data_IF_856382512529
#
_entry.id   IF_856382512529
#
_cell.length_a   1.000
_cell.length_b   1.000
_cell.length_c   1.000
_cell.angle_alpha   90.00
_cell.angle_beta   90.00
_cell.angle_gamma   90.00
#
_symmetry.space_group_name_H-M   'P 1'
#
loop_
_entity.id
_entity.type
_entity.pdbx_description
1 polymer ?
#
# COMPACT_ATOMS: atom_id res chain seq x y z
N UNK A 1 7.73 -33.52 46.66
CA UNK A 1 8.30 -32.49 47.78
C UNK A 1 7.94 -33.35 48.90
N UNK A 2 9.00 -33.45 49.39
CA UNK A 2 8.67 -34.16 51.23
C UNK A 2 8.56 -32.64 51.75
N UNK A 3 7.78 -32.89 52.44
CA UNK A 3 7.43 -31.75 54.00
C UNK A 3 7.77 -32.63 55.45
N UNK A 4 9.15 -32.07 55.70
CA UNK A 4 9.89 -32.62 57.07
C UNK A 4 8.61 -31.08 57.81
N UNK A 5 8.84 -31.67 59.38
CA UNK A 5 8.03 -31.70 60.18
C UNK A 5 8.61 -30.12 60.86
N UNK A 6 8.05 -29.47 61.24
CA UNK A 6 8.45 -27.88 61.98
C UNK A 6 8.47 -28.43 63.40
N UNK A 7 9.47 -28.48 63.59
CA UNK A 7 10.05 -28.27 65.38
C UNK A 7 9.75 -27.11 66.24
N UNK A 8 8.65 -26.86 67.29
CA UNK A 8 8.73 -25.45 67.96
C UNK A 8 9.57 -24.85 68.31
N UNK A 9 10.47 -23.87 67.78
CA UNK A 9 11.50 -23.22 68.50
C UNK A 9 10.97 -21.69 68.68
N UNK A 10 11.21 -20.73 69.44
CA UNK A 10 10.35 -19.53 70.07
C UNK A 10 10.92 -19.05 68.93
N UNK A 11 10.28 -17.57 69.12
CA UNK A 11 9.53 -16.96 67.86
C UNK A 11 11.10 -16.09 67.63
N UNK A 12 12.16 -16.41 67.08
CA UNK A 12 12.86 -15.51 66.49
C UNK A 12 12.68 -15.34 64.39
N UNK A 13 11.60 -14.71 64.90
CA UNK A 13 11.53 -14.19 62.59
C UNK A 13 13.14 -14.33 62.06
N UNK A 14 13.39 -14.91 61.28
CA UNK A 14 14.18 -15.19 60.73
C UNK A 14 14.66 -13.60 60.27
N UNK A 15 15.92 -13.16 60.09
CA UNK A 15 15.62 -11.67 59.11
C UNK A 15 16.07 -11.84 57.58
N UNK A 16 16.12 -13.14 57.31
CA UNK A 16 15.73 -13.58 55.89
C UNK A 16 14.16 -13.48 55.44
N UNK A 17 13.49 -13.31 56.42
CA UNK A 17 11.80 -13.06 56.02
C UNK A 17 11.72 -11.30 55.37
N UNK A 18 11.87 -10.75 56.29
CA UNK A 18 11.92 -9.68 55.56
C UNK A 18 12.96 -9.27 54.32
N UNK A 19 14.27 -9.32 53.83
CA UNK A 19 15.11 -9.64 52.68
C UNK A 19 14.22 -10.24 51.96
N UNK A 20 13.36 -11.35 51.96
CA UNK A 20 12.50 -12.62 51.11
C UNK A 20 11.21 -11.91 50.74
N UNK A 21 11.01 -11.05 51.82
CA UNK A 21 9.35 -9.64 51.27
C UNK A 21 10.08 -8.97 50.53
N UNK A 22 10.69 -8.18 50.54
CA UNK A 22 11.43 -7.18 50.15
C UNK A 22 12.23 -7.63 48.91
N UNK A 23 12.68 -8.61 48.73
CA UNK A 23 12.86 -9.27 47.41
C UNK A 23 11.67 -9.61 46.69
N UNK A 24 10.40 -9.98 47.16
CA UNK A 24 8.76 -10.51 46.28
C UNK A 24 8.14 -9.11 45.85
N UNK A 25 7.99 -8.37 46.57
CA UNK A 25 7.62 -6.72 46.41
C UNK A 25 8.20 -6.31 45.02
N UNK A 26 9.67 -6.28 45.07
CA UNK A 26 10.51 -6.00 43.81
C UNK A 26 10.09 -6.72 42.46
N UNK A 27 10.02 -7.95 42.71
CA UNK A 27 9.98 -9.26 41.74
C UNK A 27 8.27 -8.49 41.33
N UNK A 28 7.32 -9.05 41.98
CA UNK A 28 5.99 -8.34 41.83
C UNK A 28 5.96 -6.69 41.12
N UNK A 29 6.68 -6.10 41.20
CA UNK A 29 6.52 -4.42 40.35
C UNK A 29 7.41 -5.02 39.26
N UNK A 30 8.57 -5.78 39.17
CA UNK A 30 8.87 -5.87 37.32
C UNK A 30 7.76 -7.18 37.03
N UNK A 31 7.37 -7.45 37.36
CA UNK A 31 6.42 -8.63 36.46
C UNK A 31 4.87 -7.92 36.31
N UNK A 32 4.57 -7.13 37.02
CA UNK A 32 3.79 -5.92 36.46
C UNK A 32 4.29 -5.15 35.85
N UNK A 33 5.32 -4.36 35.47
CA UNK A 33 5.43 -3.39 34.63
C UNK A 33 6.16 -4.65 33.33
N UNK A 34 6.57 -5.62 32.95
CA UNK A 34 6.26 -6.73 31.99
C UNK A 34 5.22 -7.19 31.42
N UNK A 35 3.91 -7.06 32.36
CA UNK A 35 2.51 -7.26 31.68
C UNK A 35 1.84 -6.04 31.05
N UNK A 36 1.81 -5.17 31.86
CA UNK A 36 1.77 -3.47 31.20
C UNK A 36 2.34 -3.50 29.63
N UNK A 37 3.21 -3.65 29.36
CA UNK A 37 4.45 -4.16 28.07
C UNK A 37 3.71 -4.92 26.71
N UNK A 38 3.41 -5.93 27.89
CA UNK A 38 2.75 -7.00 27.00
C UNK A 38 1.12 -6.64 26.33
N UNK A 39 0.30 -6.19 27.76
CA UNK A 39 -0.56 -5.68 27.18
C UNK A 39 -1.21 -4.29 26.42
N UNK A 40 0.03 -3.36 26.52
CA UNK A 40 0.12 -2.03 24.78
C UNK A 40 0.85 -3.02 23.69
N UNK A 41 1.40 -4.15 24.23
CA UNK A 41 1.71 -4.73 22.61
C UNK A 41 0.37 -5.44 22.16
N UNK A 42 -0.31 -6.11 22.73
CA UNK A 42 -1.91 -6.33 22.37
C UNK A 42 -2.69 -5.55 22.04
N UNK A 43 -2.63 -4.29 22.16
CA UNK A 43 -3.46 -3.01 22.15
C UNK A 43 -3.10 -3.10 20.49
N UNK A 44 -1.49 -3.03 20.54
CA UNK A 44 -0.98 -2.47 18.98
C UNK A 44 -1.56 -3.93 18.08
N UNK A 45 -1.34 -5.09 18.58
CA UNK A 45 -1.88 -5.63 17.71
C UNK A 45 -2.75 -5.84 17.13
N UNK A 46 -3.91 -5.16 17.98
CA UNK A 46 -5.16 -5.42 17.62
C UNK A 46 -5.65 -4.52 16.66
N UNK A 47 -5.19 -2.89 17.00
CA UNK A 47 -4.77 -2.30 15.30
C UNK A 47 -4.40 -2.61 14.31
N UNK A 48 -2.79 -3.07 14.44
CA UNK A 48 -2.65 -3.67 13.05
C UNK A 48 -3.16 -5.17 12.41
N UNK A 49 -4.14 -6.00 12.88
CA UNK A 49 -5.40 -6.89 13.08
C UNK A 49 -6.36 -6.07 12.18
N UNK A 50 -6.95 -4.82 12.53
CA UNK A 50 -7.97 -3.78 11.94
C UNK A 50 -7.72 -3.57 10.40
N UNK A 51 -6.21 -3.13 10.25
CA UNK A 51 -5.97 -2.88 9.10
C UNK A 51 -5.46 -3.91 8.08
N UNK A 52 -5.13 -4.76 8.72
CA UNK A 52 -5.31 -6.46 7.83
C UNK A 52 -6.74 -6.45 7.33
N UNK A 53 -8.14 -6.41 8.01
CA UNK A 53 -9.03 -6.70 7.76
C UNK A 53 -9.78 -5.80 6.39
N UNK A 54 -9.27 -3.86 6.70
CA UNK A 54 -9.55 -3.39 5.43
C UNK A 54 -8.87 -3.45 4.12
N UNK A 55 -7.65 -4.20 4.22
CA UNK A 55 -7.45 -4.84 3.11
C UNK A 55 -7.57 -5.91 2.53
N UNK A 56 -8.10 -7.08 3.13
CA UNK A 56 -8.77 -8.19 2.77
C UNK A 56 -10.49 -7.72 2.18
N UNK A 57 -11.04 -6.40 2.43
CA UNK A 57 -12.62 -5.65 2.31
C UNK A 57 -12.07 -5.52 0.96
N UNK A 58 -11.00 -4.43 0.94
CA UNK A 58 -10.33 -3.80 -0.47
C UNK A 58 -10.15 -5.04 -1.59
N UNK A 59 -9.83 -6.20 -1.24
CA UNK A 59 -9.32 -7.23 -2.15
C UNK A 59 -10.76 -7.75 -2.64
N UNK A 60 -11.69 -7.81 -1.73
CA UNK A 60 -12.80 -8.78 -2.17
C UNK A 60 -13.61 -8.02 -3.22
N UNK A 61 -13.74 -6.52 -3.06
CA UNK A 61 -13.87 -5.16 -4.22
C UNK A 61 -12.89 -5.24 -5.47
N UNK A 62 -11.53 -5.42 -5.47
CA UNK A 62 -11.04 -5.68 -6.60
C UNK A 62 -11.58 -7.12 -6.97
N UNK A 63 -11.67 -8.05 -6.38
CA UNK A 63 -11.70 -9.41 -7.47
C UNK A 63 -13.29 -9.39 -7.79
N UNK A 64 -14.89 -8.34 -7.42
CA UNK A 64 -15.58 -8.13 -8.25
C UNK A 64 -15.68 -7.82 -9.28
N UNK A 65 -14.94 -6.26 -9.12
CA UNK A 65 -13.98 -5.47 -10.31
C UNK A 65 -13.65 -6.64 -11.23
N UNK A 66 -12.65 -7.57 -11.11
CA UNK A 66 -12.08 -8.28 -12.10
C UNK A 66 -13.37 -9.43 -12.84
N UNK A 67 -13.64 -9.93 -11.69
CA UNK A 67 -14.98 -11.04 -12.49
C UNK A 67 -15.97 -10.30 -13.28
N UNK A 68 -16.55 -8.99 -13.07
CA UNK A 68 -16.97 -8.40 -14.10
C UNK A 68 -16.34 -7.81 -15.17
N UNK A 69 -15.62 -7.41 -15.24
CA UNK A 69 -14.63 -6.77 -16.60
C UNK A 69 -13.91 -8.49 -17.37
N UNK A 70 -14.39 -9.32 -16.49
CA UNK A 70 -13.60 -10.84 -17.10
C UNK A 70 -15.07 -11.00 -18.13
N UNK A 71 -16.19 -10.70 -17.06
CA UNK A 71 -17.36 -11.43 -18.43
C UNK A 71 -17.86 -10.28 -19.39
N UNK A 72 -16.97 -9.19 -19.17
CA UNK A 72 -17.33 -7.91 -20.34
C UNK A 72 -15.99 -8.96 -21.63
N UNK A 73 -15.29 -8.46 -21.15
CA UNK A 73 -14.41 -9.03 -21.76
C UNK A 73 -14.31 -10.71 -22.57
N UNK A 74 -15.14 -11.66 -22.31
CA UNK A 74 -16.04 -12.53 -22.78
C UNK A 74 -16.90 -12.23 -23.66
N UNK A 75 -18.00 -11.33 -23.76
CA UNK A 75 -18.87 -10.75 -23.94
C UNK A 75 -18.46 -9.59 -25.47
N UNK A 76 -17.37 -9.27 -25.02
CA UNK A 76 -16.54 -8.50 -26.42
C UNK A 76 -15.70 -9.70 -27.59
N UNK A 77 -14.76 -10.68 -26.93
CA UNK A 77 -14.76 -11.57 -27.60
C UNK A 77 -15.72 -12.20 -27.98
N UNK A 78 -16.77 -12.53 -28.00
CA UNK A 78 -17.96 -13.25 -28.37
C UNK A 78 -18.58 -12.38 -29.61
N UNK A 79 -18.56 -11.57 -29.55
CA UNK A 79 -18.88 -10.35 -30.86
C UNK A 79 -17.63 -10.36 -31.46
N UNK A 80 -16.59 -9.80 -31.13
CA UNK A 80 -15.71 -10.12 -32.26
C UNK A 80 -15.26 -11.29 -33.21
N UNK A 81 -15.59 -12.63 -32.65
CA UNK A 81 -15.98 -13.82 -33.68
C UNK A 81 -16.85 -13.64 -34.50
N UNK A 82 -17.93 -13.43 -33.86
CA UNK A 82 -18.95 -13.26 -34.74
C UNK A 82 -18.61 -12.17 -35.81
N UNK A 83 -18.08 -11.34 -35.34
CA UNK A 83 -18.23 -9.87 -37.08
C UNK A 83 -16.53 -10.53 -37.37
N UNK A 84 -15.72 -11.75 -37.04
CA UNK A 84 -15.12 -11.99 -37.64
C UNK A 84 -15.72 -13.18 -38.57
N UNK A 85 -16.01 -13.79 -38.50
CA UNK A 85 -16.83 -14.73 -39.14
C UNK A 85 -17.61 -14.23 -40.31
N UNK A 86 -18.68 -13.31 -40.07
CA UNK A 86 -18.78 -12.59 -41.37
C UNK A 86 -18.38 -11.85 -42.14
N UNK A 87 -16.88 -11.36 -41.53
CA UNK A 87 -15.49 -10.60 -42.04
C UNK A 87 -15.09 -11.83 -43.30
N UNK A 88 -14.94 -13.08 -42.51
CA UNK A 88 -14.15 -13.75 -43.49
C UNK A 88 -15.34 -14.68 -44.91
N UNK A 89 -16.84 -14.42 -44.21
CA UNK A 89 -17.67 -15.09 -45.70
C UNK A 89 -17.78 -13.92 -46.16
N UNK A 90 -17.39 -12.90 -46.23
CA UNK A 90 -17.73 -11.06 -47.07
C UNK A 90 -16.45 -11.34 -47.91
N UNK A 91 -15.34 -12.23 -47.04
CA UNK A 91 -14.25 -11.82 -48.02
C UNK A 91 -14.18 -12.84 -49.10
N UNK A 92 -14.74 -14.16 -48.63
CA UNK A 92 -14.65 -15.50 -49.38
C UNK A 92 -15.99 -14.88 -50.62
N UNK A 93 -16.97 -14.58 -50.25
CA UNK A 93 -17.59 -13.86 -51.08
C UNK A 93 -17.29 -12.73 -52.66
N UNK A 94 -16.21 -11.99 -52.01
CA UNK A 94 -15.71 -11.37 -52.56
C UNK A 94 -14.21 -11.83 -53.65
N UNK A 95 -13.91 -12.69 -53.11
CA UNK A 95 -13.11 -13.54 -53.89
C UNK A 95 -13.71 -14.36 -55.31
N UNK A 96 -14.34 -14.86 -54.55
CA UNK A 96 -15.69 -15.37 -55.52
C UNK A 96 -16.10 -14.65 -56.94
N UNK A 97 -16.33 -13.39 -56.75
CA UNK A 97 -16.84 -12.40 -57.08
C UNK A 97 -16.23 -12.24 -58.36
N UNK A 98 -14.41 -11.62 -57.46
CA UNK A 98 -14.04 -11.32 -57.97
C UNK A 98 -12.89 -12.63 -59.42
N UNK A 99 -13.03 -13.83 -58.70
CA UNK A 99 -12.65 -14.83 -59.64
C UNK A 99 -13.51 -14.82 -61.09
N UNK A 100 -15.10 -14.23 -61.07
CA UNK A 100 -15.33 -14.46 -61.88
C UNK A 100 -15.19 -12.51 -63.18
N UNK A 101 -15.02 -12.05 -62.44
CA UNK A 101 -14.47 -10.72 -63.15
C UNK A 101 -13.33 -11.17 -64.15
N UNK A 102 -11.77 -12.00 -63.61
CA UNK A 102 -10.43 -12.53 -64.36
C UNK A 102 -10.98 -13.10 -65.44
N UNK A 103 -12.21 -14.21 -65.17
CA UNK A 103 -13.02 -14.96 -65.98
C UNK A 103 -13.45 -14.16 -67.29
N UNK A 104 -13.72 -13.20 -66.83
CA UNK A 104 -14.67 -12.20 -68.03
C UNK A 104 -13.74 -11.53 -69.24
N UNK A 105 -12.76 -11.30 -68.04
CA UNK A 105 -11.60 -10.56 -69.15
C UNK A 105 -10.47 -10.94 -69.50
N UNK A 106 -10.30 -12.64 -68.85
CA UNK A 106 -9.80 -13.30 -70.23
C UNK A 106 -10.67 -14.19 -70.91
N UNK A 107 -12.19 -13.94 -71.40
CA UNK A 107 -13.02 -14.25 -72.38
C UNK A 107 -12.74 -13.09 -72.93
N UNK A 108 -13.06 -11.95 -72.56
CA UNK A 108 -12.84 -10.63 -73.69
C UNK A 108 -11.75 -10.71 -74.59
N UNK A 109 -10.41 -10.92 -74.09
CA UNK A 109 -9.12 -11.40 -74.35
C UNK A 109 -9.12 -11.83 -75.40
N UNK A 110 -9.92 -13.09 -75.34
CA UNK A 110 -10.15 -14.21 -76.42
C UNK A 110 -11.03 -13.82 -77.70
N UNK A 111 -11.96 -12.74 -77.31
CA UNK A 111 -12.93 -12.43 -78.85
C UNK A 111 -12.13 -11.11 -79.20
N UNK A 112 -11.07 -10.28 -77.90
CA UNK A 112 -10.43 -9.22 -79.26
C UNK A 112 -9.44 -9.58 -80.43
N UNK A 113 -9.04 -10.96 -79.32
CA UNK A 113 -7.88 -11.59 -80.68
C UNK A 113 -8.44 -12.47 -81.48
N UNK A 114 -9.86 -12.56 -81.80
CA UNK A 114 -10.53 -13.47 -83.06
C UNK A 114 -10.43 -12.30 -83.33
N UNK A 115 -11.60 -11.22 -83.40
CA UNK A 115 -11.80 -10.03 -83.79
C UNK A 115 -10.85 -9.52 -84.76
N UNK A 116 -9.06 -9.18 -83.95
CA UNK A 116 -8.07 -8.72 -85.03
C UNK A 116 -8.04 -10.00 -85.98
N UNK A 117 -7.63 -11.24 -85.79
CA UNK A 117 -7.71 -12.52 -86.60
C UNK A 117 -8.74 -11.67 -88.14
N UNK A 118 -10.19 -11.63 -88.14
CA UNK A 118 -10.81 -11.35 -88.83
C UNK A 118 -10.68 -10.06 -89.54
N UNK A 119 -10.39 -8.96 -88.78
CA UNK A 119 -10.00 -7.68 -89.59
C UNK A 119 -8.95 -7.76 -90.43
N UNK A 120 -7.70 -8.64 -89.88
CA UNK A 120 -6.65 -9.14 -90.85
C UNK A 120 -6.89 -9.71 -92.13
N UNK A 121 -8.19 -10.83 -92.35
CA UNK A 121 -8.71 -11.37 -93.33
C UNK A 121 -9.51 -10.47 -94.01
N UNK A 122 -10.55 -9.46 -93.70
CA UNK A 122 -10.70 -8.83 -94.10
C UNK A 122 -9.52 -7.64 -95.16
N UNK A 123 -8.82 -7.15 -94.43
CA UNK A 123 -8.14 -6.01 -95.58
C UNK A 123 -7.33 -7.04 -96.01
N UNK A 124 -6.63 -8.78 -96.23
CA UNK A 124 -6.40 -9.08 -97.73
C UNK A 124 -7.71 -9.13 -98.75
N UNK A 125 -8.50 -9.55 -98.12
CA UNK A 125 -9.76 -9.49 -99.29
C UNK A 125 -10.11 -8.26 -99.99
N UNK A 126 -9.48 -6.67 -98.93
CA UNK A 126 -9.78 -5.88 -99.84
C UNK A 126 -8.64 -5.53 -100.58
N UNK A 127 -7.42 -5.62 -100.17
CA UNK A 127 -6.53 -5.62 -101.31
C UNK A 127 -6.05 -6.08 -102.50
N UNK A 128 -6.92 -8.02 -102.28
CA UNK A 128 -7.55 -8.29 -103.64
C UNK A 128 -8.09 -7.94 -104.12
N UNK A 129 -9.07 -6.99 -103.98
CA UNK A 129 -9.92 -6.39 -105.12
C UNK A 129 -9.81 -5.36 -105.44
N UNK A 130 -8.83 -4.93 -104.95
CA UNK A 130 -7.88 -3.85 -105.01
C UNK A 130 -7.37 -3.84 -106.44
N UNK A 131 -6.35 -4.79 -106.21
CA UNK A 131 -5.66 -5.84 -107.49
C UNK A 131 -6.51 -5.77 -108.25
N UNK A 132 -7.62 -6.52 -108.59
CA UNK A 132 -8.58 -6.64 -109.71
C UNK A 132 -9.27 -5.50 -109.98
N UNK A 133 -10.02 -4.32 -109.17
CA UNK A 133 -9.81 -3.09 -109.56
C UNK A 133 -8.94 -2.46 -110.66
N UNK A 134 -7.40 -2.36 -110.27
CA UNK A 134 -6.18 -1.90 -111.22
C UNK A 134 -6.34 -2.65 -112.72
N UNK A 135 -6.50 -3.97 -112.08
CA UNK A 135 -6.25 -5.04 -113.31
C UNK A 135 -7.45 -4.50 -114.69
N UNK A 136 -8.54 -4.05 -114.16
CA UNK A 136 -10.18 -4.03 -114.76
C UNK A 136 -9.71 -2.56 -115.64
N UNK A 137 -9.33 -1.44 -114.46
CA UNK A 137 -8.92 0.00 -115.14
C UNK A 137 -8.03 -0.09 -116.20
N UNK A 138 -6.96 -1.25 -116.26
CA UNK A 138 -5.60 -1.40 -116.83
C UNK A 138 -6.51 -1.73 -118.48
N UNK A 139 -7.43 -2.88 -118.39
CA UNK A 139 -8.21 -3.68 -119.35
C UNK A 139 -8.86 -2.97 -119.92
N UNK A 140 -9.37 -1.66 -119.06
CA UNK A 140 -10.56 -0.45 -119.94
C UNK A 140 -9.39 0.30 -120.04
N UNK A 141 -8.85 1.01 -119.96
CA UNK A 141 -8.18 1.70 -120.75
C UNK A 141 -7.36 1.09 -121.73
N UNK A 142 -6.68 0.17 -121.91
CA UNK A 142 -6.29 -0.64 -122.80
C UNK A 142 -7.49 -0.68 -124.28
N UNK A 143 -8.51 -0.76 -123.99
CA UNK A 143 -9.97 -0.96 -124.40
C UNK A 143 -10.16 0.25 -125.20
N UNK A 144 -10.19 1.45 -124.39
CA UNK A 144 -10.81 2.61 -125.02
C UNK A 144 -9.78 3.11 -125.87
N UNK A 145 -8.56 2.98 -125.36
CA UNK A 145 -7.55 2.86 -126.79
C UNK A 145 -7.83 2.36 -128.42
N UNK A 146 -7.94 1.14 -127.69
CA UNK A 146 -8.28 0.31 -128.91
C UNK A 146 -9.58 0.79 -129.56
N UNK A 147 -10.87 1.13 -129.22
CA UNK A 147 -12.12 1.59 -129.78
C UNK A 147 -11.95 2.74 -129.92
N UNK A 148 -10.92 4.17 -130.02
CA UNK A 148 -10.45 5.32 -130.46
C UNK A 148 -9.77 4.90 -131.79
N UNK A 149 -8.81 3.97 -132.32
CA UNK A 149 -7.99 3.17 -132.78
C UNK A 149 -8.80 2.61 -134.13
N UNK A 150 -10.36 2.49 -133.89
CA UNK A 150 -11.21 2.18 -134.85
C UNK A 150 -12.05 2.94 -135.60
N UNK A 151 -11.69 3.88 -134.54
CA UNK A 151 -12.87 5.37 -135.11
C UNK A 151 -14.24 5.31 -135.26
N UNK A 152 -14.86 5.53 -136.35
CA UNK A 152 -16.65 5.35 -136.41
C UNK A 152 -17.09 4.12 -135.65
N UNK A 153 -16.37 3.18 -136.41
CA UNK A 153 -16.98 1.34 -135.65
C UNK A 153 -16.38 1.22 -133.96
N UNK A 154 -16.11 2.30 -133.42
CA UNK A 154 -15.20 1.45 -132.24
C UNK A 154 -16.08 2.94 -131.16
N UNK A 155 -17.30 3.72 -131.79
CA UNK A 155 -17.72 4.75 -130.79
C UNK A 155 -18.24 4.35 -129.86
N UNK A 156 -18.92 3.34 -129.76
CA UNK A 156 -19.98 2.13 -128.80
C UNK A 156 -19.25 1.85 -127.88
N UNK A 157 -17.91 0.99 -128.11
CA UNK A 157 -17.11 0.33 -127.75
C UNK A 157 -16.35 1.71 -126.60
N UNK A 158 -15.85 2.71 -126.65
CA UNK A 158 -15.60 3.82 -125.98
C UNK A 158 -16.20 4.00 -124.96
N UNK A 159 -17.66 4.08 -125.28
CA UNK A 159 -18.53 4.30 -123.97
C UNK A 159 -18.50 3.33 -123.26
N UNK A 160 -18.67 2.34 -123.35
CA UNK A 160 -18.50 0.89 -122.48
C UNK A 160 -17.26 1.03 -121.66
N UNK A 161 -15.88 0.95 -122.81
CA UNK A 161 -14.82 1.34 -122.01
C UNK A 161 -14.79 2.21 -121.27
N UNK A 162 -15.17 3.64 -120.91
CA UNK A 162 -14.94 4.51 -120.15
C UNK A 162 -15.52 4.47 -119.03
N UNK A 163 -17.27 3.89 -119.00
CA UNK A 163 -17.44 3.42 -117.52
C UNK A 163 -17.29 2.32 -116.81
N UNK A 164 -16.50 0.92 -117.71
CA UNK A 164 -15.77 0.27 -117.10
C UNK A 164 -14.46 0.64 -116.26
N UNK A 165 -13.96 1.60 -117.16
CA UNK A 165 -12.76 2.74 -116.30
C UNK A 165 -13.26 3.36 -114.98
N UNK A 166 -14.35 3.70 -115.16
CA UNK A 166 -14.65 4.54 -114.02
C UNK A 166 -15.34 3.80 -112.67
N UNK A 167 -16.18 2.81 -113.49
CA UNK A 167 -16.42 1.42 -112.16
C UNK A 167 -15.12 1.01 -111.41
N UNK A 168 -13.89 0.99 -112.01
CA UNK A 168 -12.60 0.26 -111.68
C UNK A 168 -12.25 1.20 -110.49
N UNK A 169 -12.29 2.66 -111.11
CA UNK A 169 -11.77 3.80 -110.21
C UNK A 169 -12.59 4.31 -108.62
N UNK A 170 -13.78 3.86 -108.99
CA UNK A 170 -15.05 3.80 -108.06
C UNK A 170 -14.15 2.85 -106.79
N UNK A 171 -14.37 1.14 -107.63
CA UNK A 171 -14.40 0.22 -106.56
C UNK A 171 -12.94 0.89 -106.20
N UNK A 172 -11.85 1.09 -106.45
CA UNK A 172 -10.62 1.34 -105.53
C UNK A 172 -10.76 2.29 -104.80
N UNK A 173 -11.71 3.40 -104.78
CA UNK A 173 -11.83 4.07 -104.02
C UNK A 173 -12.68 3.43 -102.80
N UNK A 174 -13.28 3.03 -103.37
CA UNK A 174 -14.22 1.97 -102.01
C UNK A 174 -13.07 1.07 -100.97
N UNK A 175 -12.18 0.31 -102.13
CA UNK A 175 -11.15 -0.33 -100.89
C UNK A 175 -10.27 0.26 -100.45
N UNK A 176 -10.11 1.57 -100.80
CA UNK A 176 -9.33 2.50 -99.86
C UNK A 176 -10.02 3.13 -98.49
N UNK A 177 -11.17 3.00 -98.87
CA UNK A 177 -11.96 3.67 -97.31
C UNK A 177 -12.21 2.70 -96.80
N UNK A 178 -12.05 1.23 -97.11
CA UNK A 178 -12.14 0.01 -96.26
C UNK A 178 -10.83 -0.53 -95.72
N UNK A 179 -9.63 -0.26 -96.10
CA UNK A 179 -8.72 -0.47 -95.67
C UNK A 179 -8.29 0.80 -94.82
N UNK A 180 -8.20 2.11 -94.64
CA UNK A 180 -8.36 3.11 -93.83
C UNK A 180 -8.97 2.78 -92.54
N UNK A 181 -10.72 1.84 -92.89
CA UNK A 181 -11.47 1.65 -91.61
C UNK A 181 -10.68 0.49 -90.73
N UNK A 182 -10.17 -0.52 -91.45
CA UNK A 182 -9.93 -1.79 -90.96
C UNK A 182 -9.12 -1.26 -90.50
N UNK A 183 -7.98 -0.50 -90.83
CA UNK A 183 -6.66 -0.05 -89.80
C UNK A 183 -7.06 0.95 -88.59
N UNK A 184 -7.80 1.59 -88.68
CA UNK A 184 -8.63 2.37 -87.37
C UNK A 184 -8.62 0.85 -86.47
N UNK A 185 -9.89 0.28 -86.77
CA UNK A 185 -9.87 -0.50 -85.63
C UNK A 185 -9.30 -1.86 -85.54
N UNK A 186 -8.21 -2.28 -86.40
CA UNK A 186 -7.09 -2.70 -85.76
C UNK A 186 -6.40 -1.75 -84.82
N UNK A 187 -6.09 -0.50 -85.00
CA UNK A 187 -5.53 -0.33 -84.32
C UNK A 187 -6.75 0.33 -82.74
N UNK A 188 -7.93 0.13 -83.06
CA UNK A 188 -8.79 0.34 -81.51
C UNK A 188 -8.53 -1.36 -80.99
N UNK A 189 -8.56 -2.28 -81.71
CA UNK A 189 -8.10 -3.83 -80.64
C UNK A 189 -7.30 -3.64 -80.26
N UNK A 190 -5.97 -3.27 -80.49
CA UNK A 190 -4.46 -3.62 -80.24
C UNK A 190 -4.29 -2.79 -78.83
N UNK A 191 -5.11 -1.47 -79.00
CA UNK A 191 -5.38 -0.70 -77.58
C UNK A 191 -6.23 -1.62 -76.82
N UNK A 192 -7.35 -2.06 -77.05
CA UNK A 192 -7.99 -2.92 -76.10
C UNK A 192 -7.11 -4.33 -75.38
N UNK A 193 -6.38 -4.75 -76.26
CA UNK A 193 -5.52 -5.91 -75.75
C UNK A 193 -4.65 -5.49 -74.53
N UNK A 194 -3.90 -4.22 -75.11
CA UNK A 194 -3.17 -3.60 -74.09
C UNK A 194 -4.11 -3.42 -72.17
N UNK A 195 -4.96 -3.15 -72.47
CA UNK A 195 -5.82 -2.66 -71.33
C UNK A 195 -6.26 -4.10 -71.04
N UNK A 196 -6.64 -5.11 -71.71
CA UNK A 196 -7.22 -6.16 -70.93
C UNK A 196 -5.85 -6.84 -70.43
N UNK A 197 -4.14 -7.04 -70.94
CA UNK A 197 -3.48 -7.55 -70.07
C UNK A 197 -3.25 -6.39 -68.65
N UNK A 198 -3.02 -5.62 -68.76
CA UNK A 198 -2.75 -4.53 -67.61
C UNK A 198 -4.24 -5.06 -66.47
N UNK A 199 -5.62 -5.43 -67.36
CA UNK A 199 -6.16 -5.40 -66.45
C UNK A 199 -6.11 -7.10 -65.72
N UNK A 200 -5.81 -7.80 -66.17
CA UNK A 200 -4.81 -9.31 -65.77
C UNK A 200 -3.81 -8.97 -64.66
N UNK A 201 -3.09 -8.15 -64.81
CA UNK A 201 -2.10 -7.67 -64.14
C UNK A 201 -3.00 -7.32 -62.70
N UNK A 202 -3.41 -6.67 -62.57
CA UNK A 202 -4.11 -5.67 -61.63
C UNK A 202 -4.80 -6.60 -60.81
N UNK A 203 -5.49 -7.65 -62.05
CA UNK A 203 -6.38 -8.76 -61.24
C UNK A 203 -5.43 -10.07 -60.56
N UNK A 204 -4.39 -10.22 -60.47
CA UNK A 204 -3.35 -11.01 -60.09
C UNK A 204 -2.79 -10.52 -58.52
N UNK A 205 -2.72 -8.99 -58.88
CA UNK A 205 -2.15 -7.88 -57.98
C UNK A 205 -3.59 -8.42 -56.48
N UNK A 206 -4.57 -8.49 -56.81
CA UNK A 206 -6.09 -8.12 -55.97
C UNK A 206 -5.83 -9.66 -55.71
N UNK A 207 -6.14 -10.38 -56.42
CA UNK A 207 -5.65 -12.12 -56.20
C UNK A 207 -4.90 -12.36 -54.18
N UNK A 208 -3.90 -12.01 -55.05
CA UNK A 208 -2.70 -12.08 -53.67
C UNK A 208 -2.61 -11.08 -52.24
N UNK A 209 -3.56 -10.12 -52.84
CA UNK A 209 -4.36 -9.03 -51.30
C UNK A 209 -5.24 -9.83 -50.87
N UNK A 210 -6.14 -10.53 -51.60
CA UNK A 210 -7.38 -11.32 -50.98
C UNK A 210 -7.08 -12.77 -49.99
N UNK A 211 -5.48 -13.02 -50.37
CA UNK A 211 -5.33 -14.02 -49.78
C UNK A 211 -4.56 -13.64 -48.15
N UNK A 212 -3.87 -12.15 -48.49
CA UNK A 212 -3.09 -11.95 -47.18
C UNK A 212 -4.43 -11.02 -46.36
N UNK A 213 -5.57 -10.82 -47.05
CA UNK A 213 -6.32 -10.43 -45.95
C UNK A 213 -7.04 -11.65 -45.25
N UNK A 214 -7.28 -12.71 -46.10
CA UNK A 214 -7.99 -14.38 -45.44
C UNK A 214 -6.99 -14.56 -44.68
N UNK A 215 -6.03 -14.94 -44.75
CA UNK A 215 -4.87 -15.22 -43.05
C UNK A 215 -4.78 -14.38 -41.87
N UNK A 216 -4.72 -12.90 -42.40
CA UNK A 216 -5.09 -11.79 -41.66
C UNK A 216 -5.96 -11.97 -41.01
N UNK A 217 -7.17 -12.66 -41.58
CA UNK A 217 -8.80 -12.94 -40.65
C UNK A 217 -8.52 -13.89 -40.26
N UNK A 218 -7.92 -15.10 -40.20
CA UNK A 218 -7.61 -16.08 -39.53
C UNK A 218 -6.88 -16.45 -38.40
N UNK A 219 -5.79 -15.47 -38.11
CA UNK A 219 -4.78 -15.07 -37.26
C UNK A 219 -5.66 -14.45 -36.52
N UNK A 220 -6.52 -13.05 -36.18
CA UNK A 220 -7.41 -12.55 -35.57
C UNK A 220 -8.36 -13.29 -34.63
N UNK A 221 -9.01 -14.13 -36.14
CA UNK A 221 -9.87 -15.52 -34.79
C UNK A 221 -8.79 -16.14 -33.99
N UNK A 222 -8.04 -16.63 -34.26
CA UNK A 222 -6.71 -17.53 -33.31
C UNK A 222 -6.58 -16.42 -32.06
N UNK A 223 -6.70 -15.44 -32.55
CA UNK A 223 -5.85 -14.26 -31.18
C UNK A 223 -7.31 -14.34 -30.83
N UNK A 224 -8.68 -14.16 -30.74
CA UNK A 224 -9.44 -13.95 -30.05
C UNK A 224 -10.17 -15.32 -29.03
N UNK A 225 -10.02 -16.25 -29.69
CA UNK A 225 -9.79 -17.54 -29.10
C UNK A 225 -8.81 -18.10 -27.51
N UNK A 226 -7.70 -17.16 -28.45
CA UNK A 226 -6.59 -17.13 -26.83
C UNK A 226 -6.77 -15.92 -26.17
N UNK A 227 -7.67 -15.04 -26.45
CA UNK A 227 -8.19 -14.23 -25.32
C UNK A 227 -9.63 -14.43 -24.11
N UNK A 228 -10.08 -15.70 -25.24
CA UNK A 228 -11.56 -16.45 -24.40
C UNK A 228 -10.90 -17.21 -23.37
N UNK A 229 -9.71 -17.91 -23.63
CA UNK A 229 -9.08 -19.44 -22.88
C UNK A 229 -8.32 -18.25 -21.40
N UNK A 230 -8.15 -16.72 -22.04
CA UNK A 230 -6.97 -16.07 -20.84
C UNK A 230 -8.52 -15.74 -19.97
N UNK A 231 -9.68 -15.19 -20.44
CA UNK A 231 -10.43 -14.86 -19.52
C UNK A 231 -11.05 -15.82 -19.10
N UNK A 232 -11.46 -17.02 -19.43
CA UNK A 232 -11.51 -18.42 -18.78
C UNK A 232 -10.48 -18.11 -17.23
N UNK A 233 -9.23 -18.08 -17.22
CA UNK A 233 -8.29 -18.88 -16.66
C UNK A 233 -8.22 -17.53 -15.68
N UNK A 234 -8.74 -16.04 -15.86
CA UNK A 234 -8.61 -15.12 -15.08
C UNK A 234 -9.49 -15.29 -14.16
N UNK A 235 -11.07 -15.50 -14.60
CA UNK A 235 -12.43 -15.80 -13.83
C UNK A 235 -12.02 -16.84 -12.76
N UNK A 236 -11.56 -18.46 -13.06
CA UNK A 236 -11.07 -19.11 -12.34
C UNK A 236 -9.96 -19.11 -11.17
N UNK A 237 -8.76 -17.98 -11.75
CA UNK A 237 -7.95 -17.48 -10.63
C UNK A 237 -8.56 -16.40 -9.69
N UNK A 238 -9.39 -15.71 -10.17
CA UNK A 238 -10.49 -14.87 -9.60
C UNK A 238 -11.20 -15.77 -7.99
N UNK A 239 -11.45 -16.39 -8.84
CA UNK A 239 -13.01 -17.23 -8.00
C UNK A 239 -11.80 -17.99 -6.98
N UNK A 240 -10.12 -18.75 -6.94
CA UNK A 240 -9.59 -18.81 -5.89
C UNK A 240 -9.57 -17.84 -4.79
N UNK A 241 -8.73 -16.66 -5.27
CA UNK A 241 -8.43 -15.15 -4.72
C UNK A 241 -9.88 -14.95 -3.60
N UNK A 242 -10.42 -15.01 -4.82
CA UNK A 242 -12.05 -15.00 -3.58
C UNK A 242 -11.99 -16.22 -2.24
N UNK A 243 -11.80 -17.40 -3.06
CA UNK A 243 -12.23 -18.10 -1.56
C UNK A 243 -11.04 -17.79 -0.69
N UNK A 244 -9.67 -17.68 -1.07
CA UNK A 244 -8.32 -17.30 -0.18
C UNK A 244 -8.60 -16.12 0.79
N UNK A 245 -9.63 -15.23 0.49
CA UNK A 245 -9.75 -13.90 0.80
C UNK A 245 -11.21 -14.37 2.26
N UNK A 246 -11.68 -15.19 2.22
CA UNK A 246 -12.51 -15.68 2.75
C UNK A 246 -12.23 -16.45 3.92
N UNK A 247 -10.98 -17.41 3.85
CA UNK A 247 -10.49 -18.00 4.90
C UNK A 247 -9.36 -17.20 5.29
N UNK A 248 -8.89 -16.38 5.04
CA UNK A 248 -8.26 -15.08 5.79
C UNK A 248 -9.00 -14.50 6.49
N UNK A 249 -9.76 -13.80 6.10
CA UNK A 249 -11.34 -13.23 7.04
C UNK A 249 -11.46 -14.34 8.48
N UNK A 250 -11.49 -15.36 7.62
CA UNK A 250 -11.57 -17.09 9.02
C UNK A 250 -10.71 -16.33 10.06
N UNK A 251 -9.44 -16.38 9.48
CA UNK A 251 -7.93 -16.61 10.40
C UNK A 251 -7.95 -15.42 11.11
N UNK A 252 -7.95 -14.09 10.64
CA UNK A 252 -8.22 -12.72 11.15
C UNK A 252 -9.20 -12.70 12.58
N UNK A 253 -10.38 -13.44 12.06
CA UNK A 253 -10.92 -13.36 13.25
C UNK A 253 -10.28 -14.19 14.95
N UNK A 254 -10.02 -15.11 14.15
CA UNK A 254 -9.72 -16.05 15.06
C UNK A 254 -8.45 -15.58 15.85
N UNK A 255 -7.48 -14.96 15.45
CA UNK A 255 -6.62 -13.93 15.92
C UNK A 255 -6.63 -12.97 16.38
N UNK A 256 -7.93 -11.78 16.20
CA UNK A 256 -8.07 -10.60 17.00
C UNK A 256 -9.22 -11.77 18.02
N UNK A 257 -9.83 -12.81 18.17
CA UNK A 257 -10.52 -13.44 19.44
C UNK A 257 -9.20 -13.69 20.50
N UNK A 258 -8.31 -14.42 20.04
CA UNK A 258 -7.21 -14.92 20.79
C UNK A 258 -6.18 -13.93 21.03
N UNK A 259 -5.96 -12.70 20.61
CA UNK A 259 -5.24 -11.51 21.00
C UNK A 259 -6.52 -10.89 22.07
N UNK A 260 -8.00 -10.45 21.88
CA UNK A 260 -8.41 -9.88 23.10
C UNK A 260 -8.47 -11.18 24.13
N UNK A 261 -8.26 -12.75 24.35
CA UNK A 261 -8.35 -13.40 25.40
C UNK A 261 -7.25 -13.34 26.06
N UNK A 262 -5.97 -13.18 25.60
CA UNK A 262 -4.85 -13.20 25.95
C UNK A 262 -5.08 -11.51 26.66
N UNK A 263 -5.24 -10.69 25.86
CA UNK A 263 -5.54 -9.34 26.83
C UNK A 263 -5.86 -9.22 28.09
N UNK A 264 -7.27 -9.77 28.17
CA UNK A 264 -7.65 -10.41 29.34
C UNK A 264 -7.15 -11.06 30.56
N UNK A 265 -6.47 -12.03 29.79
CA UNK A 265 -5.60 -12.60 30.82
C UNK A 265 -4.75 -11.96 31.25
N UNK A 266 -3.88 -11.23 30.62
CA UNK A 266 -2.72 -10.34 31.18
C UNK A 266 -2.94 -9.42 32.28
N UNK A 267 -4.29 -8.61 31.65
CA UNK A 267 -5.06 -7.99 32.76
C UNK A 267 -5.52 -8.91 34.21
N UNK A 268 -6.08 -9.65 34.49
CA UNK A 268 -6.12 -10.81 35.46
C UNK A 268 -4.68 -11.15 35.98
N UNK A 269 -3.84 -11.22 35.25
CA UNK A 269 -2.38 -11.47 36.01
C UNK A 269 -1.59 -10.31 36.42
N UNK A 270 -2.05 -9.17 35.97
CA UNK A 270 -1.93 -7.99 36.79
C UNK A 270 -2.70 -7.52 38.39
N UNK A 271 -3.29 -8.05 38.03
CA UNK A 271 -3.96 -7.72 39.27
C UNK A 271 -3.66 -8.77 40.48
N UNK A 272 -3.56 -9.94 39.97
CA UNK A 272 -2.95 -10.88 41.41
C UNK A 272 -1.75 -10.98 41.39
N UNK A 273 -0.69 -10.19 40.62
CA UNK A 273 0.91 -9.66 40.87
C UNK A 273 0.96 -7.95 42.02
N UNK A 274 0.15 -7.20 41.83
CA UNK A 274 -0.38 -6.47 42.46
C UNK A 274 -1.04 -6.52 43.77
N UNK A 275 -1.59 -7.73 43.67
CA UNK A 275 -2.52 -8.44 44.89
C UNK A 275 -0.82 -8.90 45.82
N UNK A 276 -0.33 -9.69 44.60
CA UNK A 276 0.87 -10.06 45.74
C UNK A 276 1.72 -9.14 46.40
N UNK A 277 1.97 -8.05 45.68
CA UNK A 277 3.03 -7.01 46.02
C UNK A 277 2.44 -6.37 47.43
N UNK A 278 1.37 -5.93 47.00
CA UNK A 278 0.40 -5.58 48.35
C UNK A 278 0.49 -6.80 49.87
N UNK A 279 0.62 -7.90 49.48
CA UNK A 279 0.83 -8.92 50.66
C UNK A 279 1.86 -8.88 51.39
N UNK A 280 3.11 -8.99 50.09
CA UNK A 280 4.55 -8.71 50.36
C UNK A 280 5.02 -7.67 51.18
N UNK A 281 4.30 -6.74 50.57
CA UNK A 281 4.82 -5.15 51.45
C UNK A 281 4.05 -4.93 53.16
N UNK A 282 2.98 -5.59 53.04
CA UNK A 282 2.17 -5.84 54.08
C UNK A 282 2.77 -6.61 55.44
N UNK A 283 3.19 -8.20 54.77
CA UNK A 283 4.51 -8.97 55.64
C UNK A 283 5.95 -8.16 55.76
N UNK A 284 6.34 -7.81 54.96
CA UNK A 284 7.60 -6.76 55.24
C UNK A 284 7.22 -5.59 56.29
N UNK A 285 6.61 -4.59 56.29
CA UNK A 285 6.21 -4.23 57.17
C UNK A 285 5.70 -4.79 58.57
N UNK A 286 5.19 -6.06 58.39
CA UNK A 286 4.87 -6.62 60.45
C UNK A 286 6.04 -6.99 60.55
N UNK A 287 6.95 -7.86 59.43
CA UNK A 287 8.12 -8.25 60.27
C UNK A 287 9.25 -7.26 61.06
N UNK A 288 9.02 -6.12 60.22
CA UNK A 288 10.07 -4.96 60.46
C UNK A 288 9.66 -4.48 61.81
N UNK A 289 7.95 -4.25 61.94
CA UNK A 289 7.51 -3.38 62.92
C UNK A 289 7.67 -4.54 64.87
N UNK A 290 7.88 -5.74 64.09
CA UNK A 290 8.27 -6.99 65.36
C UNK A 290 9.42 -6.62 66.02
N UNK A 291 10.42 -5.68 65.25
CA UNK A 291 11.65 -5.58 65.76
C UNK A 291 12.89 -7.11 65.39
N UNK A 292 12.48 -7.11 64.45
CA UNK A 292 13.46 -8.50 63.60
C UNK A 292 14.35 -8.47 63.16
N UNK A 293 14.46 -7.40 62.71
CA UNK A 293 15.74 -6.33 61.80
C UNK A 293 16.74 -5.86 62.54
N UNK A 294 17.69 -5.83 62.73
CA UNK A 294 18.50 -5.00 63.57
C UNK A 294 18.91 -3.49 62.92
N UNK A 295 19.31 -4.18 61.52
CA UNK A 295 19.71 -3.25 60.32
C UNK A 295 18.73 -1.72 60.30
N UNK A 296 17.45 -2.65 59.92
CA UNK A 296 16.33 -2.11 59.57
C UNK A 296 16.14 -0.56 61.07
N UNK A 297 15.76 -1.56 61.81
CA UNK A 297 16.04 -0.97 63.42
C UNK A 297 16.80 0.36 63.50
N UNK A 298 18.20 0.38 62.77
CA UNK A 298 18.60 1.18 63.20
C UNK A 298 18.56 2.15 62.38
N UNK A 299 18.03 2.12 61.28
CA UNK A 299 17.54 2.89 59.94
C UNK A 299 16.22 3.77 60.56
N UNK A 300 15.72 3.31 61.12
CA UNK A 300 14.22 3.50 62.12
C UNK A 300 14.69 4.05 63.10
N UNK A 301 15.66 4.43 63.88
CA UNK A 301 16.01 4.64 64.66
C UNK A 301 16.77 6.39 64.05
N UNK A 302 17.56 6.34 63.35
CA UNK A 302 18.41 7.33 62.55
C UNK A 302 17.01 8.55 61.62
N UNK A 303 16.21 7.17 61.14
CA UNK A 303 14.88 8.13 60.65
C UNK A 303 14.25 8.97 61.67
N UNK A 304 13.77 8.76 62.50
CA UNK A 304 13.42 9.12 63.87
C UNK A 304 14.01 10.34 64.18
N UNK A 305 15.52 10.24 64.39
CA UNK A 305 16.51 11.47 64.41
C UNK A 305 16.43 12.58 63.53
N UNK A 306 16.14 12.28 62.87
CA UNK A 306 16.07 13.03 61.14
C UNK A 306 14.61 13.88 61.10
N UNK A 307 13.67 13.19 61.67
CA UNK A 307 12.24 13.70 61.35
C UNK A 307 12.43 14.87 62.93
N UNK A 308 12.58 14.65 63.81
CA UNK A 308 13.13 15.07 65.04
C UNK A 308 13.71 16.32 64.92
N UNK A 309 14.66 16.16 64.04
CA UNK A 309 15.70 17.50 63.70
C UNK A 309 14.66 18.50 62.59
N UNK A 310 14.41 17.60 62.02
CA UNK A 310 12.85 18.57 60.59
C UNK A 310 11.97 19.11 61.79
N UNK A 311 11.23 18.79 62.36
CA UNK A 311 10.15 19.23 63.03
C UNK A 311 11.22 20.71 64.20
N UNK A 312 12.00 20.23 64.64
CA UNK A 312 12.44 21.16 65.76
C UNK A 312 13.15 22.05 64.97
N UNK A 313 13.53 21.92 63.76
CA UNK A 313 13.98 23.43 62.65
C UNK A 313 12.94 24.19 62.33
N UNK A 314 11.76 23.51 62.27
CA UNK A 314 10.45 24.47 61.58
C UNK A 314 9.52 25.20 63.07
N UNK A 315 9.67 24.15 64.21
CA UNK A 315 9.39 24.84 65.17
C UNK A 315 10.00 26.26 65.66
N UNK A 316 11.24 25.69 65.46
CA UNK A 316 12.24 27.35 65.96
C UNK A 316 12.12 28.43 65.33
N UNK A 317 11.96 28.28 64.18
CA UNK A 317 11.88 29.05 63.21
C UNK A 317 10.26 29.89 63.32
N UNK A 318 9.35 29.16 63.17
CA UNK A 318 7.59 29.53 64.22
C UNK A 318 7.94 30.30 65.36
N UNK A 319 8.74 30.51 66.05
CA UNK A 319 9.01 30.80 67.45
C UNK A 319 9.89 31.83 67.58
N UNK A 320 10.96 32.08 65.93
CA UNK A 320 11.41 33.20 65.63
C UNK A 320 10.55 33.89 64.91
N UNK A 321 9.66 33.39 64.36
CA UNK A 321 8.92 34.51 63.41
C UNK A 321 9.48 34.34 61.79
N UNK A 322 10.11 33.67 62.14
CA UNK A 322 11.09 33.54 60.66
C UNK A 322 10.19 32.79 59.67
N UNK A 323 9.38 31.75 60.05
CA UNK A 323 8.30 30.92 59.14
C UNK A 323 6.67 31.65 60.27
N UNK A 324 5.55 30.88 58.87
CA UNK A 324 4.07 30.73 59.58
C UNK A 324 3.93 29.91 59.71
N UNK A 325 2.69 29.61 60.30
CA UNK A 325 1.91 27.91 60.18
C UNK A 325 1.50 28.04 59.08
N UNK A 326 0.62 29.73 58.64
CA UNK A 326 0.06 29.19 57.19
C UNK A 326 0.99 28.74 56.29
N UNK A 327 2.54 29.60 55.80
CA UNK A 327 3.07 28.59 55.02
C UNK A 327 4.31 27.66 55.22
N UNK A 328 3.81 26.88 56.64
CA UNK A 328 4.26 25.42 56.51
C UNK A 328 3.05 24.78 56.18
N UNK A 329 1.93 25.11 55.91
CA UNK A 329 0.58 24.47 55.93
C UNK A 329 -0.18 24.92 54.39
N UNK A 330 0.76 25.59 53.90
CA UNK A 330 0.46 26.29 52.19
C UNK A 330 0.06 24.96 51.34
N UNK A 331 -1.06 24.68 50.87
CA UNK A 331 -1.02 23.52 49.74
C UNK A 331 -1.54 24.76 48.70
N UNK A 332 -1.52 25.70 48.03
CA UNK A 332 -1.68 25.83 47.28
C UNK A 332 -0.63 26.18 46.11
N UNK A 333 -0.51 25.15 44.96
CA UNK A 333 0.61 24.60 44.69
C UNK A 333 0.86 25.04 43.62
N UNK A 334 1.83 26.30 43.01
CA UNK A 334 2.08 26.81 41.74
C UNK A 334 3.02 26.14 40.97
N UNK A 335 2.05 25.73 39.77
CA UNK A 335 2.60 25.09 38.67
C UNK A 335 4.26 26.54 38.23
N UNK A 336 5.52 25.54 37.77
CA UNK A 336 6.74 25.81 37.42
C UNK A 336 6.36 25.58 36.27
N UNK A 337 6.46 26.56 35.21
CA UNK A 337 6.77 26.41 34.02
C UNK A 337 7.71 25.78 33.12
N UNK A 338 7.60 24.89 32.51
CA UNK A 338 8.68 23.98 31.39
C UNK A 338 9.84 22.85 32.81
N UNK A 339 8.82 22.55 33.33
CA UNK A 339 9.26 21.69 33.66
C UNK A 339 8.25 19.85 33.08
N UNK A 340 9.13 18.64 33.16
CA UNK A 340 8.84 17.44 32.73
C UNK A 340 9.38 16.36 33.82
N UNK A 341 8.60 15.72 34.88
CA UNK A 341 7.61 15.88 34.85
C UNK A 341 7.36 17.45 36.03
N UNK A 342 5.87 17.03 35.95
CA UNK A 342 5.51 19.17 36.79
C UNK A 342 5.51 18.99 37.93
N UNK A 343 5.95 20.09 38.06
CA UNK A 343 6.65 20.76 39.60
C UNK A 343 5.52 21.89 39.75
N UNK A 344 5.60 22.13 41.33
CA UNK A 344 5.08 23.24 41.76
C UNK A 344 5.97 23.77 43.13
N UNK A 345 5.69 25.11 43.33
CA UNK A 345 6.01 25.99 44.72
C UNK A 345 4.68 26.09 45.35
N UNK A 346 5.39 26.09 46.71
CA UNK A 346 4.61 27.02 47.85
C UNK A 346 5.42 28.06 48.44
N UNK A 347 4.45 28.92 49.02
CA UNK A 347 5.49 30.07 50.21
C UNK A 347 6.79 29.66 50.82
N UNK A 348 6.44 27.83 51.33
CA UNK A 348 7.62 27.61 52.15
C UNK A 348 8.66 26.87 51.56
N UNK A 349 8.61 26.89 50.01
CA UNK A 349 9.90 26.23 49.29
C UNK A 349 11.27 26.65 49.45
N UNK A 350 11.52 28.41 49.49
CA UNK A 350 12.45 29.19 49.61
C UNK A 350 13.30 28.76 51.55
N UNK A 351 12.45 28.80 52.27
CA UNK A 351 12.58 28.57 53.57
C UNK A 351 13.32 27.20 53.53
N UNK A 352 12.18 25.63 52.98
CA UNK A 352 12.80 24.68 53.05
C UNK A 352 14.02 24.17 52.31
N UNK A 353 14.25 24.99 51.05
CA UNK A 353 15.86 25.15 50.65
C UNK A 353 16.86 25.14 51.38
N UNK A 354 16.71 26.51 52.16
CA UNK A 354 17.14 26.92 53.29
C UNK A 354 17.73 25.83 54.08
N UNK A 355 16.80 25.66 55.01
CA UNK A 355 16.87 25.01 56.21
C UNK A 355 16.63 23.17 56.35
N UNK A 356 15.81 22.96 55.46
CA UNK A 356 15.33 21.14 55.48
C UNK A 356 16.48 20.59 54.34
N UNK A 357 17.23 21.27 53.19
CA UNK A 357 17.86 20.36 52.32
C UNK A 357 19.14 20.29 53.43
N UNK A 358 19.76 21.43 53.87
CA UNK A 358 21.35 20.60 54.33
C UNK A 358 21.05 19.67 55.51
N UNK A 359 20.06 19.95 56.09
CA UNK A 359 19.61 18.67 57.00
C UNK A 359 19.37 17.05 56.20
N UNK A 360 18.57 16.82 54.91
CA UNK A 360 19.03 15.66 54.24
C UNK A 360 20.12 15.59 53.37
N UNK A 361 20.96 16.62 52.77
CA UNK A 361 22.07 16.35 52.28
C UNK A 361 23.43 15.65 53.33
N UNK A 362 23.28 16.00 54.46
CA UNK A 362 23.75 15.43 55.67
C UNK A 362 23.56 14.56 55.89
N UNK A 363 22.40 13.81 55.93
CA UNK A 363 22.21 12.72 56.63
C UNK A 363 22.31 11.58 55.22
N UNK A 364 22.16 12.19 53.67
CA UNK A 364 22.86 11.26 52.91
C UNK A 364 24.33 11.23 52.71
N UNK A 365 25.11 12.26 53.28
CA UNK A 365 26.59 12.48 53.56
C UNK A 365 26.70 11.13 54.16
N UNK A 366 26.20 11.40 55.61
CA UNK A 366 26.83 10.28 56.97
C UNK A 366 26.49 9.07 56.85
N UNK A 367 25.72 8.98 56.06
CA UNK A 367 25.40 7.45 55.78
C UNK A 367 25.33 6.83 54.45
N UNK A 368 26.22 6.07 54.03
CA UNK A 368 25.94 5.81 52.60
C UNK A 368 24.95 4.99 51.65
N UNK A 369 24.77 4.29 52.84
CA UNK A 369 23.66 2.85 52.64
C UNK A 369 22.11 3.55 52.24
N UNK A 370 22.35 5.28 52.68
CA UNK A 370 20.71 5.88 52.56
C UNK A 370 21.46 6.90 51.29
N UNK A 371 20.55 6.75 50.07
CA UNK A 371 20.33 7.40 49.03
C UNK A 371 19.71 8.18 48.88
N UNK A 372 18.64 8.07 49.49
CA UNK A 372 17.93 9.92 49.26
C UNK A 372 16.70 10.00 51.04
N UNK A 373 17.02 11.13 51.32
CA UNK A 373 16.22 11.75 52.59
C UNK A 373 15.32 12.66 51.35
N UNK A 374 14.21 12.61 52.62
CA UNK A 374 12.98 14.08 52.00
C UNK A 374 12.10 14.12 53.04
N UNK A 375 11.07 15.22 53.00
CA UNK A 375 9.62 15.23 53.74
C UNK A 375 8.59 15.36 52.36
N UNK A 376 7.22 14.81 52.66
CA UNK A 376 6.81 15.15 51.83
C UNK A 376 5.20 15.54 52.54
N UNK A 377 4.24 16.77 52.26
CA UNK A 377 3.23 16.78 53.03
C UNK A 377 2.47 15.84 53.15
N UNK A 378 1.04 16.07 53.59
CA UNK A 378 -0.11 15.31 54.02
C UNK A 378 -0.69 15.31 51.84
N UNK A 379 -0.79 15.51 50.85
CA UNK A 379 -0.86 15.35 49.63
C UNK A 379 0.68 15.46 49.15
N UNK A 380 1.50 14.41 49.36
CA UNK A 380 3.12 14.02 48.97
C UNK A 380 3.56 15.29 48.12
N UNK A 381 3.39 16.48 48.35
CA UNK A 381 4.50 17.40 47.99
C UNK A 381 5.43 17.81 48.77
N UNK A 382 6.65 17.66 47.44
CA UNK A 382 8.24 17.75 48.59
C UNK A 382 8.35 19.07 48.22
N UNK A 383 8.53 19.90 48.98
CA UNK A 383 8.53 21.30 49.10
C UNK A 383 10.22 21.84 48.85
N UNK A 384 11.09 20.96 49.06
CA UNK A 384 12.49 20.64 48.92
C UNK A 384 13.09 19.45 48.99
N UNK A 385 14.13 18.79 48.43
CA UNK A 385 14.96 17.99 48.43
C UNK A 385 16.54 17.57 48.55
N UNK A 386 17.07 16.57 48.74
CA UNK A 386 18.51 16.55 48.45
C UNK A 386 19.23 17.46 47.45
N UNK A 387 20.05 18.34 47.04
CA UNK A 387 20.75 19.04 46.41
C UNK A 387 20.81 17.99 45.22
N UNK A 388 21.04 17.05 44.86
CA UNK A 388 21.48 15.89 43.53
C UNK A 388 19.89 16.01 43.20
N UNK A 389 18.96 15.96 43.71
CA UNK A 389 17.48 15.91 43.45
C UNK A 389 17.00 17.06 42.82
N UNK A 390 17.44 18.34 43.57
CA UNK A 390 16.87 19.75 43.58
C UNK A 390 18.04 20.55 42.43
N UNK A 391 18.06 20.20 41.57
CA UNK A 391 18.70 20.88 40.21
C UNK A 391 17.37 21.65 39.51
N UNK A 392 17.65 22.64 38.59
CA UNK A 392 16.76 23.54 37.73
C UNK A 392 16.93 22.69 36.90
N UNK A 393 14.72 22.81 36.67
CA UNK A 393 14.33 21.97 35.11
C UNK A 393 14.76 22.36 33.79
N UNK A 394 15.05 21.29 32.69
CA UNK A 394 14.95 21.67 31.77
C UNK A 394 13.68 21.48 30.59
N UNK A 395 13.00 20.44 31.25
CA UNK A 395 11.45 20.12 30.23
C UNK A 395 12.12 18.86 29.24
N UNK A 396 13.31 18.05 29.72
CA UNK A 396 14.10 17.47 29.39
C UNK A 396 13.19 15.99 30.62
N UNK A 397 12.63 15.10 29.89
CA UNK A 397 12.32 13.61 30.71
C UNK A 397 12.81 13.43 31.52
N UNK A 398 14.37 12.62 30.66
CA UNK A 398 15.33 12.21 31.45
C UNK A 398 16.10 12.73 32.51
N UNK A 399 16.31 13.92 32.16
CA UNK A 399 17.02 14.77 33.18
C UNK A 399 15.99 15.08 34.78
N UNK A 400 15.06 15.92 33.99
CA UNK A 400 14.16 16.50 35.03
C UNK A 400 13.60 15.41 36.08
N UNK A 401 13.37 13.81 35.43
CA UNK A 401 13.00 12.43 36.46
C UNK A 401 14.29 12.32 37.07
N UNK A 402 15.61 12.19 36.73
CA UNK A 402 16.32 12.17 37.42
C UNK A 402 16.93 13.17 38.47
N UNK A 403 16.72 14.02 38.29
CA UNK A 403 17.31 15.45 39.26
C UNK A 403 16.57 16.99 39.72
N UNK A 404 15.04 16.39 39.25
CA UNK A 404 14.68 17.67 40.02
C UNK A 404 13.10 16.89 40.51
N UNK A 405 13.84 16.90 41.37
CA UNK A 405 12.29 15.84 42.40
C UNK A 405 11.58 16.75 43.07
N UNK A 406 12.26 17.55 43.82
CA UNK A 406 11.73 18.94 44.86
C UNK A 406 10.69 19.89 44.02
N UNK A 407 9.78 20.25 44.45
CA UNK A 407 8.46 20.97 43.88
C UNK A 407 7.76 19.34 43.16
N UNK A 408 7.82 17.87 43.25
CA UNK A 408 7.11 17.65 42.55
C UNK A 408 5.86 16.70 43.49
N UNK A 409 4.75 16.77 43.14
CA UNK A 409 3.85 15.64 44.10
C UNK A 409 3.67 14.38 43.80
N UNK A 410 4.06 13.58 44.76
CA UNK A 410 4.32 11.89 44.38
C UNK A 410 3.70 11.45 45.39
N UNK A 411 2.42 11.12 44.74
CA UNK A 411 1.19 10.65 46.11
C UNK A 411 0.83 9.04 45.39
N UNK A 412 1.42 8.07 45.02
CA UNK A 412 0.99 6.93 44.84
C UNK A 412 -0.06 6.09 46.19
N UNK A 413 0.00 4.91 45.64
CA UNK A 413 -0.99 4.34 46.94
C UNK A 413 0.02 4.26 47.85
N UNK A 414 1.34 3.52 47.75
CA UNK A 414 2.13 3.67 49.09
C UNK A 414 1.93 4.35 49.95
N UNK A 415 2.32 6.03 49.28
CA UNK A 415 2.76 7.08 50.04
C UNK A 415 1.49 7.56 50.94
N UNK A 416 -0.20 7.07 50.04
CA UNK A 416 -1.11 7.49 50.90
C UNK A 416 -1.37 6.66 51.73
N UNK A 417 -1.25 5.04 51.55
CA UNK A 417 -0.92 3.94 52.69
C UNK A 417 -0.47 4.65 53.77
N UNK A 418 1.45 5.06 53.74
CA UNK A 418 1.71 5.92 54.35
C UNK A 418 1.15 7.19 55.53
N UNK A 419 0.99 7.48 54.48
CA UNK A 419 0.42 9.18 55.40
C UNK A 419 -1.47 8.98 56.15
N UNK A 420 -2.22 7.73 56.12
CA UNK A 420 -2.72 7.41 56.70
C UNK A 420 -2.93 6.40 58.30
N UNK A 421 -1.58 5.98 58.14
CA UNK A 421 -0.95 4.92 58.82
C UNK A 421 -0.93 6.02 60.20
N UNK A 422 -1.44 5.70 61.25
CA UNK A 422 -0.99 6.59 62.54
C UNK A 422 -0.06 5.41 63.68
N UNK A 423 0.39 4.41 62.88
CA UNK A 423 1.27 3.83 63.55
C UNK A 423 2.83 4.89 63.69
N UNK A 424 3.83 4.87 64.62
CA UNK A 424 4.88 5.79 64.87
C UNK A 424 5.70 5.77 63.82
N UNK A 425 5.71 4.75 62.50
CA UNK A 425 6.54 5.09 61.29
C UNK A 425 5.88 3.78 60.46
N UNK A 426 5.97 3.82 59.27
CA UNK A 426 5.55 2.61 58.42
C UNK A 426 6.81 2.72 57.22
N UNK A 427 7.00 1.41 57.08
CA UNK A 427 8.12 1.22 55.92
C UNK A 427 7.42 0.01 54.38
N UNK A 428 8.16 0.10 53.52
CA UNK A 428 7.31 -0.18 52.47
C UNK A 428 8.91 -0.12 51.84
N UNK A 429 8.87 -1.29 50.55
CA UNK A 429 10.14 -1.79 49.61
C UNK A 429 9.41 -1.21 47.93
N UNK A 430 10.14 -0.27 47.61
CA UNK A 430 9.20 0.22 46.35
C UNK A 430 10.57 0.60 45.44
N UNK A 431 10.51 0.97 44.03
CA UNK A 431 11.04 1.09 43.04
C UNK A 431 11.12 2.51 43.07
N UNK A 432 12.45 3.29 43.08
CA UNK A 432 12.67 4.43 42.98
C UNK A 432 13.20 4.40 41.42
N UNK A 433 12.29 5.36 41.23
CA UNK A 433 12.17 6.12 39.72
C UNK A 433 13.84 6.94 39.84
N UNK A 434 14.73 6.27 38.59
CA UNK A 434 16.13 6.68 37.73
C UNK A 434 15.97 7.91 37.03
N UNK A 435 16.14 7.53 35.91
CA UNK A 435 16.49 8.14 34.31
C UNK A 435 14.65 7.98 33.68
N UNK A 436 13.84 7.74 34.09
CA UNK A 436 12.52 6.74 33.33
C UNK A 436 12.44 5.57 32.89
N UNK A 437 13.95 5.13 32.76
CA UNK A 437 14.01 3.72 32.08
C UNK A 437 14.47 2.97 32.70
N UNK A 438 15.52 3.14 34.09
CA UNK A 438 16.28 2.33 35.05
C UNK A 438 15.71 2.77 36.16
N UNK A 439 15.29 1.91 37.50
CA UNK A 439 14.98 2.00 38.94
C UNK A 439 15.71 1.50 39.93
N UNK A 440 15.69 1.89 40.80
CA UNK A 440 16.65 1.48 42.37
C UNK A 440 15.92 0.83 43.08
N UNK A 441 15.56 -0.46 43.56
CA UNK A 441 15.08 -1.06 44.84
C UNK A 441 15.35 -0.41 45.62
N UNK A 442 14.39 0.86 46.86
CA UNK A 442 15.05 1.31 47.74
C UNK A 442 13.73 0.51 48.96
N UNK A 443 14.61 0.39 49.85
CA UNK A 443 13.61 0.27 51.60
C UNK A 443 13.71 2.00 51.69
N UNK A 444 12.06 2.17 51.96
CA UNK A 444 11.67 3.48 52.52
C UNK A 444 11.19 3.56 53.94
N UNK A 445 11.55 4.28 54.71
CA UNK A 445 10.96 4.42 55.93
C UNK A 445 10.01 5.63 56.04
N UNK A 446 9.04 5.73 56.63
CA UNK A 446 8.18 7.13 56.56
C UNK A 446 7.89 7.46 57.88
N UNK A 447 8.42 8.18 58.42
CA UNK A 447 8.27 9.35 59.62
C UNK A 447 7.75 9.94 59.83
N UNK A 448 6.21 9.87 60.30
CA UNK A 448 5.08 10.74 60.75
C UNK A 448 5.79 12.38 61.47
N UNK A 449 5.67 13.63 60.63
CA UNK A 449 6.23 14.80 61.13
C UNK A 449 5.16 15.22 61.83
N UNK A 450 5.01 15.77 62.80
CA UNK A 450 4.08 16.50 63.27
C UNK A 450 4.86 17.92 64.01
N UNK A 451 4.18 19.11 63.34
CA UNK A 451 4.48 20.81 64.01
C UNK A 451 3.60 21.48 64.98
N UNK A 452 3.72 21.81 65.74
CA UNK A 452 3.48 22.18 66.45
C UNK A 452 2.27 21.68 66.93
N UNK A 453 1.78 20.59 67.01
CA UNK A 453 0.65 19.54 67.49
C UNK A 453 -0.18 19.57 66.01
N UNK A 454 -0.18 20.08 64.72
CA UNK A 454 -0.37 19.63 63.80
C UNK A 454 0.21 18.48 63.07
N UNK A 455 -0.14 17.72 62.03
CA UNK A 455 0.14 16.26 61.17
C UNK A 455 0.61 17.51 59.99
N UNK A 456 1.43 17.36 59.53
CA UNK A 456 2.22 18.26 58.67
C UNK A 456 2.26 16.94 57.25
N UNK A 457 3.00 15.63 57.75
CA UNK A 457 3.08 15.25 56.47
C UNK A 457 4.18 14.12 57.18
N UNK A 458 5.03 13.51 56.02
CA UNK A 458 6.02 12.22 56.46
C UNK A 458 7.57 12.66 56.33
N UNK A 459 8.51 12.70 57.34
CA UNK A 459 9.70 12.57 56.37
C UNK A 459 10.49 11.33 56.10
N UNK A 460 10.96 11.23 54.45
CA UNK A 460 11.26 10.09 54.39
C UNK A 460 13.06 10.22 54.39
N UNK A 461 13.45 8.39 54.77
CA UNK A 461 14.35 7.96 54.42
C UNK A 461 14.59 6.58 53.52
N UNK A 462 14.85 7.28 52.66
CA UNK A 462 15.14 6.13 51.46
C UNK A 462 16.51 4.80 51.39
N UNK A 463 17.15 3.99 51.70
CA UNK A 463 18.21 3.56 51.84
C UNK A 463 18.16 1.65 51.22
N UNK A 464 19.53 1.34 51.08
CA UNK A 464 19.64 0.32 50.70
C UNK A 464 20.90 -0.89 50.77
N UNK A 465 20.58 -1.67 51.72
CA UNK A 465 21.27 -2.51 52.16
C UNK A 465 22.28 -3.68 51.77
#
# INVERSE_FOLDING_TARGET
>A
MKYDPIHPAAPVLDESVASDCGELAVGCSDAAGRIERATDQMDRQIGELGRLEEYVVSLEADQRQIADSTDEAKLLSARACEQLDSGAERVNTAVSEFRSVIDLIARLGAHVTNFAAVMEQVQQVSQSIEQIAKTTNMLALNAAIEAERAGDAGRTFAVVAAEVKKLAQNTRGATDEIRRSIGSLATEASGLVAEIQSGVEQSSRAEAQFETITDALHDATHLVALLDDQSDRIAQSSAMVHANGAKVREALDRVVTSVRDNSLTLVGTRDSILSMEHVSNRMFNAVISAGVSPQDSAIVALAAQVRDEFVGLAERAVDRGELTMEQLFDTDYVRVPGSNPERFRTTLCDWADAHWRPLFDRVVAEHPEIKMSSAGDMNGFLPTHITNCSRAPTGDLEHDTAHCRNGRILYDETDAAAKRSTAPYFMTVYRQEGDGINYVTVRNVYMPAIINGRRWGDVEVAYQL
#
